data_IF_004794820641
#
_entry.id   IF_004794820641
#
_cell.length_a   1.000
_cell.length_b   1.000
_cell.length_c   1.000
_cell.angle_alpha   90.00
_cell.angle_beta   90.00
_cell.angle_gamma   90.00
#
_symmetry.space_group_name_H-M   'P 1'
#
loop_
_entity.id
_entity.type
_entity.pdbx_description
1 polymer ?
#
# COMPACT_ATOMS: atom_id res chain seq x y z
N UNK A 1 4.04 -5.12 -5.03
CA UNK A 1 3.29 -4.41 -3.52
C UNK A 1 3.35 -5.55 -2.86
N UNK A 2 3.14 -4.90 -1.52
CA UNK A 2 3.47 -5.74 -0.40
C UNK A 2 2.35 -5.06 0.16
N UNK A 3 1.22 -5.79 0.66
CA UNK A 3 -0.10 -6.40 1.27
C UNK A 3 0.00 -6.21 2.94
N UNK A 4 -0.41 -6.07 3.69
CA UNK A 4 -0.56 -5.75 5.52
C UNK A 4 0.70 -5.86 5.65
N UNK A 5 1.47 -4.51 5.25
CA UNK A 5 3.10 -4.31 5.28
C UNK A 5 3.23 -4.17 7.09
N UNK A 6 2.36 -3.35 7.45
CA UNK A 6 2.63 -2.72 8.98
C UNK A 6 1.29 -2.65 9.68
N UNK A 7 1.63 -2.41 10.77
CA UNK A 7 0.01 -1.54 11.30
C UNK A 7 0.36 -0.49 12.27
N UNK A 8 0.27 0.38 11.74
CA UNK A 8 0.20 1.68 12.79
C UNK A 8 -0.59 2.21 13.53
N UNK A 9 -0.34 2.01 15.01
CA UNK A 9 -1.36 2.51 16.06
C UNK A 9 -1.95 3.66 16.35
N UNK A 10 -2.96 3.76 16.34
CA UNK A 10 -4.10 5.52 16.12
C UNK A 10 -3.69 5.73 17.42
N UNK A 11 -2.87 5.16 18.70
CA UNK A 11 -3.15 6.30 19.71
C UNK A 11 -1.46 6.64 19.57
N UNK A 12 -0.61 6.41 19.26
CA UNK A 12 0.90 6.44 19.80
C UNK A 12 1.63 6.83 18.33
N UNK A 13 0.83 6.36 17.29
CA UNK A 13 1.40 6.05 16.03
C UNK A 13 2.81 5.65 15.40
N UNK A 14 2.87 4.44 16.60
CA UNK A 14 4.23 3.00 16.19
C UNK A 14 3.74 2.43 14.98
N UNK A 15 4.67 2.45 14.58
CA UNK A 15 4.68 1.15 13.53
C UNK A 15 4.76 -0.10 13.80
N UNK A 16 3.99 -0.99 13.76
CA UNK A 16 4.22 -2.69 14.05
C UNK A 16 3.99 -2.92 13.65
N UNK A 17 5.45 -4.51 12.57
CA UNK A 17 5.01 -5.14 12.02
C UNK A 17 4.63 -6.68 12.22
N UNK A 18 3.29 -6.43 11.77
CA UNK A 18 1.94 -7.64 12.56
C UNK A 18 2.99 -9.19 12.13
N UNK A 19 3.47 -8.94 10.80
CA UNK A 19 4.04 -10.17 9.50
C UNK A 19 5.61 -9.97 9.54
N UNK A 20 6.01 -10.75 9.27
CA UNK A 20 7.47 -10.31 8.47
C UNK A 20 7.69 -9.10 8.09
N UNK A 21 8.79 -8.37 8.65
CA UNK A 21 9.32 -7.88 7.13
C UNK A 21 9.84 -7.94 6.15
N UNK A 22 10.13 -6.79 5.15
CA UNK A 22 11.40 -7.34 3.89
C UNK A 22 11.16 -8.63 3.19
N UNK A 23 10.18 -9.49 3.20
CA UNK A 23 9.97 -10.80 2.15
C UNK A 23 9.83 -10.03 0.94
N UNK A 24 9.05 -8.98 0.77
CA UNK A 24 8.56 -8.72 -0.65
C UNK A 24 9.73 -7.61 -1.35
N UNK A 25 10.96 -6.82 -0.38
CA UNK A 25 11.50 -6.23 -0.67
C UNK A 25 12.54 -7.20 -1.47
N UNK A 26 12.80 -8.27 -0.45
CA UNK A 26 14.39 -9.35 -1.20
C UNK A 26 13.80 -9.86 -2.45
N UNK A 27 12.48 -10.10 -1.94
CA UNK A 27 12.12 -10.75 -2.82
C UNK A 27 12.12 -10.44 -4.54
N UNK A 28 12.03 -9.38 -3.90
CA UNK A 28 11.80 -8.14 -5.92
C UNK A 28 13.11 -7.54 -6.24
N UNK A 29 13.98 -7.56 -4.96
CA UNK A 29 15.12 -7.45 -5.30
C UNK A 29 16.32 -8.62 -6.06
N UNK A 30 15.85 -9.79 -5.74
CA UNK A 30 16.41 -11.08 -6.05
C UNK A 30 15.88 -11.16 -7.48
N UNK A 31 14.64 -11.23 -7.56
CA UNK A 31 14.32 -11.01 -9.10
C UNK A 31 14.47 -10.30 -10.08
N UNK A 32 14.78 -8.94 -9.68
CA UNK A 32 14.67 -7.74 -10.75
C UNK A 32 13.33 -7.04 -10.79
N UNK A 33 12.39 -7.22 -9.91
CA UNK A 33 11.29 -7.15 -10.27
C UNK A 33 10.75 -5.50 -8.92
N UNK A 34 10.09 -4.90 -9.45
CA UNK A 34 9.74 -3.64 -9.13
C UNK A 34 8.71 -3.55 -8.02
N UNK A 35 9.41 -2.74 -6.37
CA UNK A 35 8.42 -2.99 -5.66
C UNK A 35 7.34 -1.48 -5.77
N UNK A 36 6.33 -1.49 -5.92
CA UNK A 36 5.65 -0.20 -6.57
C UNK A 36 4.91 0.07 -5.25
N UNK A 37 5.42 -0.59 -4.04
CA UNK A 37 4.93 0.36 -2.53
C UNK A 37 4.31 -0.88 -1.67
N UNK A 38 3.83 0.34 -0.76
CA UNK A 38 3.37 -1.24 0.49
C UNK A 38 2.24 -0.55 0.98
N UNK A 39 1.34 -1.65 1.54
CA UNK A 39 0.04 -0.87 2.08
C UNK A 39 -0.50 -1.21 3.58
N UNK A 40 -0.08 -0.48 4.45
CA UNK A 40 -0.74 -0.98 5.77
C UNK A 40 -1.82 -1.78 6.15
N UNK A 41 -1.70 -2.51 7.37
CA UNK A 41 -3.37 -2.96 7.39
C UNK A 41 -3.57 -1.84 8.69
N UNK A 42 -4.71 -1.42 7.87
CA UNK A 42 -5.36 -0.04 8.44
C UNK A 42 -7.26 -0.48 8.45
N UNK A 43 -7.69 -0.47 9.46
CA UNK A 43 -8.95 -0.36 9.80
C UNK A 43 -10.45 -0.10 8.60
N UNK A 44 -9.62 1.34 8.24
CA UNK A 44 -10.60 1.96 7.56
C UNK A 44 -10.45 0.86 6.02
N UNK A 45 -9.81 0.29 5.49
CA UNK A 45 -10.12 -0.33 4.34
C UNK A 45 -10.25 -1.75 4.51
N UNK A 46 -10.17 -2.32 5.77
CA UNK A 46 -11.39 -3.58 5.73
C UNK A 46 -12.44 -3.24 5.58
N UNK A 47 -12.98 -2.04 6.17
CA UNK A 47 -14.31 -1.60 6.65
C UNK A 47 -15.20 -1.26 5.40
N UNK A 48 -14.05 -0.93 4.57
CA UNK A 48 -14.66 -0.46 3.42
C UNK A 48 -14.60 -1.56 2.26
N UNK A 49 -13.85 -2.50 2.25
CA UNK A 49 -13.85 -4.04 1.79
C UNK A 49 -15.59 -4.52 2.44
N UNK A 50 -15.79 -4.45 3.71
CA UNK A 50 -16.80 -5.15 3.80
C UNK A 50 -17.80 -4.62 3.79
N UNK A 51 -18.24 -3.31 3.18
CA UNK A 51 -19.09 -2.63 2.75
C UNK A 51 -19.47 -2.55 1.48
N UNK A 52 -18.50 -3.19 0.81
CA UNK A 52 -17.97 -3.18 -1.12
C UNK A 52 -18.06 -1.74 -1.07
N UNK A 53 -17.32 -0.83 -0.74
CA UNK A 53 -16.98 0.37 -1.13
C UNK A 53 -16.04 0.66 -1.62
N UNK A 54 -15.01 0.67 -2.57
CA UNK A 54 -13.87 0.95 -2.72
C UNK A 54 -13.15 1.94 -2.03
N UNK A 55 -11.97 1.49 -0.78
CA UNK A 55 -11.54 2.44 0.10
C UNK A 55 -11.02 3.55 -0.71
N UNK A 56 -10.23 4.07 -1.91
CA UNK A 56 -10.48 5.27 -2.88
C UNK A 56 -11.20 5.78 -2.71
N UNK A 57 -12.21 5.68 -2.57
CA UNK A 57 -13.70 6.49 -2.81
C UNK A 57 -14.20 7.17 -1.66
N UNK A 58 -13.27 6.45 -0.52
CA UNK A 58 -13.73 6.83 0.98
C UNK A 58 -12.46 7.96 1.58
N UNK A 59 -11.37 8.51 1.38
CA UNK A 59 -10.38 8.45 2.19
C UNK A 59 -10.41 10.10 1.45
N UNK A 60 -9.92 11.50 2.57
CA UNK A 60 -10.51 12.83 2.17
C UNK A 60 -9.16 13.05 2.47
N UNK A 61 -7.86 13.07 3.59
CA UNK A 61 -6.21 13.01 3.38
C UNK A 61 -5.69 12.10 4.11
N UNK A 62 -4.28 12.06 4.00
CA UNK A 62 -3.21 11.74 4.74
C UNK A 62 -2.87 10.44 3.69
N UNK A 63 -1.81 10.15 2.97
CA UNK A 63 -1.09 9.03 2.14
C UNK A 63 -2.01 8.23 1.36
N UNK A 64 -2.71 8.55 -0.13
CA UNK A 64 -3.43 7.81 -0.86
C UNK A 64 -2.37 6.73 -1.29
N UNK A 65 -2.12 5.30 -0.56
CA UNK A 65 -0.79 4.07 -0.52
C UNK A 65 -1.29 3.72 -2.01
N UNK A 66 -2.93 3.38 -2.85
CA UNK A 66 -3.34 2.77 -3.76
C UNK A 66 -2.77 3.65 -4.66
N UNK A 67 -3.26 5.59 -4.69
CA UNK A 67 -3.00 6.01 -6.03
C UNK A 67 -1.75 6.31 -6.36
N UNK A 68 -0.57 6.63 -5.17
CA UNK A 68 0.73 6.29 -5.35
C UNK A 68 1.26 5.09 -5.86
N UNK A 69 0.81 3.94 -5.33
CA UNK A 69 0.91 3.11 -6.58
C UNK A 69 0.56 2.83 -8.19
N UNK A 70 -0.72 3.30 -8.11
CA UNK A 70 -1.14 3.65 -9.48
C UNK A 70 -0.36 4.83 -10.28
N UNK A 71 0.10 5.86 -9.84
CA UNK A 71 0.54 6.40 -10.36
C UNK A 71 2.22 5.60 -10.89
N UNK A 72 3.20 5.32 -9.67
CA UNK A 72 3.91 4.57 -10.56
C UNK A 72 3.93 3.39 -11.57
N UNK A 73 2.63 2.54 -11.18
CA UNK A 73 2.33 1.61 -11.98
C UNK A 73 1.95 2.47 -13.91
N UNK A 74 0.99 3.38 -13.70
CA UNK A 74 1.09 4.01 -14.89
C UNK A 74 2.33 4.86 -15.39
N UNK A 75 3.60 5.21 -14.91
CA UNK A 75 4.72 5.56 -15.39
C UNK A 75 5.12 4.62 -15.63
N UNK A 76 5.35 3.73 -15.39
CA UNK A 76 5.84 2.04 -16.15
C UNK A 76 5.52 1.88 -17.27
N UNK A 77 3.68 1.35 -17.29
CA UNK A 77 3.20 1.39 -18.85
C UNK A 77 3.19 2.26 -19.54
N UNK A 78 2.93 3.16 -19.13
CA UNK A 78 3.44 4.44 -20.33
C UNK A 78 4.23 5.29 -19.57
N UNK A 79 5.61 6.12 -20.11
CA UNK A 79 6.20 7.12 -19.39
C UNK A 79 5.70 8.38 -19.74
N UNK A 80 4.53 8.10 -20.76
CA UNK A 80 4.26 10.33 -21.42
C UNK A 80 2.78 10.25 -21.05
N UNK A 81 1.79 9.27 -19.87
CA UNK A 81 0.45 9.49 -19.65
C UNK A 81 0.51 9.76 -18.18
N UNK A 82 1.00 10.82 -17.09
CA UNK A 82 0.36 11.00 -16.48
C UNK A 82 0.42 12.94 -16.45
#
# INVERSE_FOLDING_TARGET
IENMSFFECPCCKSRTPIFSQHGVEKEALSNGIDLLGHVPLELSIRESCDKGVPYSMTKTQDLDYFANIAKKLCAKLDPHSC
#
